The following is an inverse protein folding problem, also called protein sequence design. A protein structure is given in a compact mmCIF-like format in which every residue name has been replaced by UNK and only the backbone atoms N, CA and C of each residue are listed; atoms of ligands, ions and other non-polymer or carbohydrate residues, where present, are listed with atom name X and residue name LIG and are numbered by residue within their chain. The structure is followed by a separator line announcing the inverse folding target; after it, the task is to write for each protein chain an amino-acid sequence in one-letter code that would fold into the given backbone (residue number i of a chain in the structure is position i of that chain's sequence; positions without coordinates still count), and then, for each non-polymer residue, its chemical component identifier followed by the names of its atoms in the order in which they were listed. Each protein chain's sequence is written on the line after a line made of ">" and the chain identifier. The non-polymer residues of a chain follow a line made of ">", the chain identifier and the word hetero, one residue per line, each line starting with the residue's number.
data_IF_358653886841
#
_entry.id   IF_358653886841
#
_cell.length_a   1.000
_cell.length_b   1.000
_cell.length_c   1.000
_cell.angle_alpha   90.00
_cell.angle_beta   90.00
_cell.angle_gamma   90.00
#
_symmetry.space_group_name_H-M   'P 1'
#
loop_
_entity.id
_entity.type
_entity.pdbx_description
1 polymer ?
#
# COMPACT_ATOMS: atom_id res chain seq x y z
N UNK A 1 -66.53 -59.59 -41.09
CA UNK A 1 -66.36 -58.37 -41.79
C UNK A 1 -65.30 -57.21 -40.59
N UNK A 2 -64.45 -57.13 -40.96
CA UNK A 2 -63.62 -56.71 -39.41
C UNK A 2 -63.03 -55.32 -40.60
N UNK A 3 -63.63 -54.10 -39.84
CA UNK A 3 -62.94 -52.86 -40.00
C UNK A 3 -61.43 -52.30 -39.10
N UNK A 4 -60.90 -52.17 -40.09
CA UNK A 4 -59.48 -51.94 -39.19
C UNK A 4 -59.63 -50.49 -38.69
N UNK A 5 -59.48 -49.51 -37.93
CA UNK A 5 -59.05 -47.93 -37.56
C UNK A 5 -57.56 -47.69 -37.72
N UNK A 6 -57.40 -47.42 -38.18
CA UNK A 6 -56.08 -46.36 -37.93
C UNK A 6 -55.64 -45.88 -36.58
N UNK A 7 -54.76 -45.83 -36.23
CA UNK A 7 -54.25 -45.52 -35.06
C UNK A 7 -53.22 -44.14 -35.47
N UNK A 8 -53.61 -42.68 -35.11
CA UNK A 8 -52.56 -41.64 -35.29
C UNK A 8 -51.50 -41.59 -34.09
N UNK A 9 -50.55 -41.87 -34.29
CA UNK A 9 -49.37 -41.50 -33.60
C UNK A 9 -49.16 -39.75 -33.41
N UNK A 10 -49.64 -38.80 -32.35
CA UNK A 10 -49.40 -37.88 -31.82
C UNK A 10 -47.77 -37.90 -31.42
N UNK A 11 -46.69 -37.16 -32.63
CA UNK A 11 -45.72 -36.94 -32.13
C UNK A 11 -45.52 -35.92 -30.88
N UNK A 12 -45.08 -36.38 -29.69
CA UNK A 12 -45.25 -35.36 -28.38
C UNK A 12 -43.45 -35.35 -28.55
N UNK A 13 -42.97 -33.80 -29.03
CA UNK A 13 -42.19 -32.71 -28.98
C UNK A 13 -42.13 -32.55 -27.68
N UNK A 14 -41.38 -32.50 -26.85
CA UNK A 14 -41.26 -32.54 -25.47
C UNK A 14 -39.96 -31.48 -25.74
N UNK A 15 -40.56 -29.98 -26.10
CA UNK A 15 -39.27 -28.58 -25.41
C UNK A 15 -38.98 -29.23 -24.16
N UNK A 16 -37.67 -29.16 -24.31
CA UNK A 16 -36.93 -29.30 -22.93
C UNK A 16 -36.68 -27.90 -22.66
N UNK A 17 -37.53 -27.29 -21.64
CA UNK A 17 -37.67 -26.01 -21.28
C UNK A 17 -35.60 -26.11 -20.53
N UNK A 18 -34.77 -25.92 -20.75
CA UNK A 18 -33.92 -25.74 -20.25
C UNK A 18 -33.42 -24.56 -19.42
N UNK A 19 -34.12 -24.49 -18.04
CA UNK A 19 -34.23 -23.49 -17.16
C UNK A 19 -32.78 -23.40 -16.95
N UNK A 20 -32.40 -22.03 -17.51
CA UNK A 20 -30.31 -21.94 -17.57
C UNK A 20 -30.70 -21.37 -15.93
N UNK A 21 -30.57 -22.20 -14.33
CA UNK A 21 -30.02 -21.94 -13.20
C UNK A 21 -28.96 -20.94 -12.88
N UNK A 22 -29.62 -19.62 -13.24
CA UNK A 22 -28.60 -18.36 -12.93
C UNK A 22 -28.49 -18.41 -11.48
N UNK A 23 -27.87 -18.96 -10.90
CA UNK A 23 -27.05 -18.46 -9.56
C UNK A 23 -27.01 -16.89 -9.58
N UNK A 24 -28.20 -16.90 -8.83
CA UNK A 24 -28.38 -15.00 -8.48
C UNK A 24 -26.69 -13.99 -7.85
N UNK A 25 -26.11 -13.56 -8.85
CA UNK A 25 -24.72 -13.02 -8.16
C UNK A 25 -25.31 -12.41 -7.30
N UNK A 26 -24.64 -12.11 -6.10
CA UNK A 26 -25.14 -11.50 -4.85
C UNK A 26 -24.44 -10.13 -5.21
N UNK A 27 -25.52 -8.68 -4.40
CA UNK A 27 -25.27 -7.75 -4.79
C UNK A 27 -24.23 -6.79 -3.84
N UNK A 28 -23.66 -6.44 -3.88
CA UNK A 28 -22.16 -5.45 -3.10
C UNK A 28 -22.97 -4.49 -2.41
N UNK A 29 -22.79 -4.45 -1.40
CA UNK A 29 -23.13 -3.39 -0.53
C UNK A 29 -21.46 -2.23 -0.33
N UNK A 30 -21.84 -1.10 -1.39
CA UNK A 30 -20.79 -0.05 -1.06
C UNK A 30 -19.65 0.32 0.25
N UNK A 31 -20.20 -0.09 1.28
CA UNK A 31 -19.52 0.10 2.60
C UNK A 31 -18.61 -1.06 2.51
N UNK A 32 -18.83 -2.22 2.22
CA UNK A 32 -17.69 -3.41 2.37
C UNK A 32 -16.54 -2.65 1.37
N UNK A 33 -16.85 -1.89 0.41
CA UNK A 33 -15.74 -1.36 -0.61
C UNK A 33 -14.82 -0.35 0.41
N UNK A 34 -15.70 0.67 0.80
CA UNK A 34 -14.94 1.32 2.04
C UNK A 34 -14.09 0.79 2.83
N UNK A 35 -14.98 -0.32 3.81
CA UNK A 35 -14.17 -1.26 4.52
C UNK A 35 -12.66 -2.04 4.09
N UNK A 36 -12.84 -2.05 3.11
CA UNK A 36 -11.28 -2.58 2.29
C UNK A 36 -10.57 -1.79 2.07
N UNK A 37 -11.08 -0.77 1.36
CA UNK A 37 -10.36 0.83 1.18
C UNK A 37 -9.28 1.15 2.66
N UNK A 38 -10.29 1.53 3.78
CA UNK A 38 -9.37 1.72 5.00
C UNK A 38 -8.61 0.40 5.26
N UNK A 39 -8.80 -0.45 5.46
CA UNK A 39 -7.96 -1.80 5.57
C UNK A 39 -6.56 -1.61 4.84
N UNK A 40 -6.42 -1.37 3.58
CA UNK A 40 -5.99 -1.53 2.39
C UNK A 40 -4.68 0.04 2.64
N UNK A 41 -5.55 1.11 3.14
CA UNK A 41 -4.72 2.19 3.69
C UNK A 41 -4.45 1.71 4.56
N UNK A 42 -4.79 1.29 5.93
CA UNK A 42 -3.89 1.28 7.24
C UNK A 42 -2.71 -0.16 7.03
N UNK A 43 -2.74 -0.89 5.84
CA UNK A 43 -1.66 -1.46 5.65
C UNK A 43 -0.63 -1.11 4.61
N UNK A 44 -1.05 -0.03 4.20
CA UNK A 44 0.07 0.65 3.00
C UNK A 44 0.81 2.26 3.41
N UNK A 45 0.15 2.64 4.33
CA UNK A 45 0.00 4.45 4.58
C UNK A 45 1.87 4.65 4.85
N UNK A 46 1.99 3.86 6.50
CA UNK A 46 3.24 3.90 6.36
C UNK A 46 4.67 3.34 5.95
N UNK A 47 4.14 2.40 4.99
CA UNK A 47 5.17 1.51 4.13
C UNK A 47 6.42 2.23 3.80
N UNK A 48 7.73 2.08 3.82
CA UNK A 48 8.48 3.18 3.06
C UNK A 48 9.99 2.27 2.55
N UNK A 49 10.89 2.48 1.74
CA UNK A 49 11.98 1.94 1.53
C UNK A 49 12.96 3.04 2.03
N UNK A 50 14.49 2.42 1.77
CA UNK A 50 15.49 2.64 2.05
C UNK A 50 15.31 4.59 1.38
N UNK A 51 15.22 4.53 0.07
CA UNK A 51 15.57 5.63 -1.06
C UNK A 51 14.18 6.48 -0.77
N UNK A 52 13.32 6.25 0.09
CA UNK A 52 12.19 7.07 0.73
C UNK A 52 12.54 8.12 1.78
N UNK A 53 14.05 7.60 2.30
CA UNK A 53 14.65 8.16 3.73
C UNK A 53 16.24 9.07 3.34
N UNK A 54 16.57 8.51 1.66
CA UNK A 54 17.64 8.70 1.23
C UNK A 54 17.70 10.62 0.90
N UNK A 55 17.55 11.37 2.04
CA UNK A 55 17.22 13.05 1.73
C UNK A 55 18.23 13.09 2.92
N UNK A 56 19.89 13.50 1.81
CA UNK A 56 20.80 14.37 2.84
C UNK A 56 20.88 15.85 2.47
N UNK A 57 20.39 16.32 3.98
CA UNK A 57 20.13 18.40 3.45
C UNK A 57 21.70 18.12 4.36
N UNK A 58 22.47 18.96 3.57
CA UNK A 58 23.55 19.38 3.93
C UNK A 58 23.41 20.50 4.26
N UNK A 59 24.08 21.30 5.40
CA UNK A 59 23.98 22.79 5.70
C UNK A 59 24.95 23.22 6.24
N UNK A 60 25.32 24.33 6.20
CA UNK A 60 26.96 25.04 6.78
C UNK A 60 26.60 25.84 8.09
N UNK A 61 27.19 24.92 9.23
CA UNK A 61 27.07 25.21 10.57
C UNK A 61 27.64 26.65 10.76
N UNK A 62 26.53 27.24 10.97
CA UNK A 62 26.81 28.92 11.12
C UNK A 62 28.18 29.40 12.09
N UNK A 63 28.27 28.40 13.34
CA UNK A 63 28.75 28.69 14.53
C UNK A 63 29.73 28.06 13.81
N UNK A 64 30.29 26.93 13.42
CA UNK A 64 31.63 26.48 12.87
C UNK A 64 32.41 26.21 11.21
N UNK A 65 31.40 26.84 10.53
CA UNK A 65 31.64 27.08 9.30
C UNK A 65 31.97 25.88 8.31
N UNK A 66 31.93 24.59 9.14
CA UNK A 66 32.33 23.14 8.21
C UNK A 66 30.46 22.70 8.00
N UNK A 67 31.07 22.62 6.21
CA UNK A 67 29.47 21.57 6.03
C UNK A 67 29.28 20.27 6.55
N UNK A 68 28.25 20.31 7.29
CA UNK A 68 27.21 19.28 7.98
C UNK A 68 26.14 18.43 7.12
N UNK A 69 26.05 17.19 7.41
CA UNK A 69 24.88 17.00 6.55
C UNK A 69 23.91 16.47 7.98
N UNK A 70 22.42 16.99 7.51
CA UNK A 70 21.58 16.96 8.23
C UNK A 70 21.41 15.55 8.50
N UNK A 71 20.85 14.89 9.92
CA UNK A 71 20.72 13.49 10.56
C UNK A 71 19.02 13.55 10.17
N UNK A 72 18.30 14.84 9.77
CA UNK A 72 17.11 14.42 9.52
C UNK A 72 16.79 14.56 8.33
N UNK A 73 15.52 13.37 7.79
CA UNK A 73 14.68 13.54 6.68
C UNK A 73 13.06 13.37 6.74
N UNK A 74 12.59 14.28 5.86
CA UNK A 74 11.47 14.17 5.74
C UNK A 74 10.55 13.89 4.23
N UNK A 75 9.81 12.89 4.53
CA UNK A 75 9.07 12.19 3.45
C UNK A 75 7.25 12.71 3.48
N UNK A 76 6.99 13.27 2.31
CA UNK A 76 5.90 13.91 2.13
C UNK A 76 4.96 12.96 0.77
N UNK A 77 4.01 12.01 0.72
CA UNK A 77 3.39 12.13 0.11
C UNK A 77 1.88 12.02 -0.36
N UNK A 78 1.09 12.92 -1.92
CA UNK A 78 0.04 12.79 -1.77
C UNK A 78 -0.09 11.85 -2.64
N UNK A 79 -1.63 10.81 -2.74
CA UNK A 79 -1.55 9.89 -3.96
C UNK A 79 -3.61 9.92 -4.12
N UNK A 80 -3.66 9.61 -5.32
CA UNK A 80 -4.91 9.31 -5.59
C UNK A 80 -5.24 7.82 -5.73
N UNK A 81 -5.75 7.16 -5.82
CA UNK A 81 -6.32 5.43 -6.23
C UNK A 81 -8.00 5.43 -6.63
N UNK A 82 -8.17 4.33 -7.72
CA UNK A 82 -9.19 4.32 -8.08
C UNK A 82 -9.12 2.87 -9.00
N UNK A 83 -9.71 2.00 -8.07
CA UNK A 83 -10.11 0.84 -8.73
C UNK A 83 -11.67 0.09 -8.52
N UNK A 84 -11.35 -0.67 -9.02
CA UNK A 84 -13.02 -1.39 -8.93
C UNK A 84 -12.62 -2.77 -8.83
N UNK A 85 -14.01 -3.54 -7.87
CA UNK A 85 -13.68 -5.00 -7.97
C UNK A 85 -14.35 -6.09 -8.84
N UNK A 86 -13.62 -7.66 -8.67
CA UNK A 86 -13.80 -8.37 -9.73
C UNK A 86 -15.00 -8.41 -10.37
N UNK A 87 -16.10 -7.84 -10.03
CA UNK A 87 -17.56 -8.44 -10.33
C UNK A 87 -17.81 -6.93 -10.76
N UNK A 88 -17.13 -5.86 -10.93
CA UNK A 88 -17.06 -4.28 -11.24
C UNK A 88 -18.53 -3.76 -10.82
N UNK A 89 -19.27 -4.18 -9.86
CA UNK A 89 -20.35 -4.17 -9.50
C UNK A 89 -19.42 -2.75 -8.19
N UNK A 90 -18.62 -2.87 -7.52
CA UNK A 90 -18.48 -1.26 -6.71
C UNK A 90 -16.93 -0.89 -7.82
N UNK A 91 -16.89 0.50 -7.35
CA UNK A 91 -15.87 1.80 -8.03
C UNK A 91 -15.48 2.33 -6.97
N UNK A 92 -14.20 2.20 -5.93
CA UNK A 92 -13.54 2.53 -5.13
C UNK A 92 -13.14 3.56 -5.53
N UNK A 93 -12.87 5.05 -5.51
CA UNK A 93 -11.68 6.33 -5.43
C UNK A 93 -11.21 6.23 -4.00
N UNK A 94 -9.91 6.54 -3.22
CA UNK A 94 -9.08 7.08 -2.85
C UNK A 94 -8.08 8.07 -2.71
N UNK A 95 -8.01 9.27 -1.84
CA UNK A 95 -7.25 10.30 -1.85
C UNK A 95 -6.26 10.04 -0.27
N UNK A 96 -4.87 10.21 -0.59
CA UNK A 96 -4.10 10.12 0.59
C UNK A 96 -3.16 10.91 0.83
N UNK A 97 -2.91 11.13 2.07
CA UNK A 97 -1.63 12.11 2.29
C UNK A 97 -1.02 11.55 3.46
N UNK A 98 0.45 11.69 3.32
CA UNK A 98 1.36 10.97 4.79
C UNK A 98 2.80 11.95 4.15
N UNK A 99 2.69 12.35 5.76
CA UNK A 99 4.13 13.10 6.55
C UNK A 99 4.60 12.61 7.08
N UNK A 100 6.04 11.47 6.88
CA UNK A 100 6.55 10.88 7.96
C UNK A 100 8.43 12.10 7.98
N UNK A 101 8.87 11.90 9.17
CA UNK A 101 9.84 11.98 9.77
C UNK A 101 10.63 11.28 10.58
N UNK A 102 12.31 11.39 10.35
CA UNK A 102 12.90 10.79 11.23
C UNK A 102 14.45 11.61 11.23
N UNK A 103 15.12 10.99 12.14
CA UNK A 103 16.32 11.57 12.94
C UNK A 103 17.26 10.13 13.12
N UNK A 104 18.48 10.60 12.35
CA UNK A 104 19.72 9.49 13.36
C UNK A 104 19.73 10.04 14.27
N UNK A 105 20.13 9.05 15.01
CA UNK A 105 20.57 9.59 16.80
C UNK A 105 21.61 9.02 17.14
N UNK A 106 22.22 7.57 16.31
CA UNK A 106 23.16 7.24 16.48
C UNK A 106 24.14 6.94 15.08
N UNK A 107 25.30 7.21 14.69
CA UNK A 107 25.79 7.15 13.70
C UNK A 107 27.48 6.06 13.80
N UNK A 108 28.13 5.56 12.96
CA UNK A 108 29.23 4.87 13.52
C UNK A 108 29.59 3.78 11.79
N UNK A 109 30.69 3.16 12.53
CA UNK A 109 31.40 1.98 11.09
C UNK A 109 32.40 1.34 11.95
N UNK A 110 32.63 -0.04 11.39
CA UNK A 110 33.51 -1.00 12.00
C UNK A 110 34.51 -1.00 11.10
N UNK A 111 35.07 -0.52 10.25
CA UNK A 111 35.52 -0.24 9.23
C UNK A 111 35.81 1.29 8.92
N UNK A 112 37.20 1.47 8.09
CA UNK A 112 36.87 3.02 7.25
C UNK A 112 36.20 3.31 6.39
N UNK A 113 35.36 2.50 5.88
CA UNK A 113 34.69 2.34 4.85
C UNK A 113 33.34 2.17 4.87
N UNK A 114 32.87 1.45 6.00
CA UNK A 114 31.56 0.96 5.73
C UNK A 114 30.72 2.29 7.01
N UNK A 115 29.10 2.35 7.12
CA UNK A 115 28.91 3.11 7.85
C UNK A 115 27.83 2.07 8.43
N UNK A 116 27.45 2.21 10.15
CA UNK A 116 26.06 2.23 10.23
C UNK A 116 25.11 3.29 10.68
N UNK A 117 23.74 3.49 10.64
CA UNK A 117 23.19 4.48 11.06
C UNK A 117 21.74 3.83 12.06
N UNK A 118 21.54 4.22 13.09
CA UNK A 118 20.35 4.22 13.88
C UNK A 118 19.89 5.53 14.39
N UNK A 119 18.26 5.00 14.06
CA UNK A 119 17.50 6.18 14.07
C UNK A 119 15.82 6.03 15.05
N UNK A 120 15.05 7.37 14.83
CA UNK A 120 13.93 7.14 15.14
C UNK A 120 13.26 7.88 14.14
N UNK A 121 11.94 7.14 13.86
CA UNK A 121 10.68 8.14 12.95
C UNK A 121 9.37 8.00 13.45
N UNK A 122 8.89 9.28 13.49
CA UNK A 122 7.15 9.45 13.28
C UNK A 122 6.73 9.46 11.77
N UNK A 123 5.09 9.36 12.01
CA UNK A 123 4.57 9.70 10.92
C UNK A 123 2.84 10.01 11.06
N UNK A 124 2.07 10.75 10.55
CA UNK A 124 1.18 11.13 10.03
C UNK A 124 0.64 11.41 8.71
N UNK A 125 -0.72 10.29 9.07
CA UNK A 125 -1.22 9.47 7.41
C UNK A 125 -2.60 10.19 7.49
N UNK A 126 -3.35 10.48 6.32
CA UNK A 126 -5.00 10.52 6.41
C UNK A 126 -4.87 9.67 4.72
N UNK A 127 -5.93 9.27 4.79
CA UNK A 127 -6.61 8.63 3.57
C UNK A 127 -8.27 8.90 3.52
N UNK A 128 -8.97 9.11 2.55
CA UNK A 128 -10.37 9.59 2.46
C UNK A 128 -10.36 8.48 1.14
N UNK A 129 -11.52 7.80 1.28
CA UNK A 129 -12.47 7.36 0.24
C UNK A 129 -13.87 6.98 -0.06
N UNK A 130 -14.31 7.05 -1.18
CA UNK A 130 -15.30 6.60 -1.63
C UNK A 130 -15.89 5.67 -2.46
N UNK A 131 -16.82 4.71 -2.32
CA UNK A 131 -17.12 3.87 -2.89
C UNK A 131 -19.00 3.94 -3.81
N UNK A 132 -18.76 3.64 -4.94
CA UNK A 132 -20.22 3.80 -5.52
C UNK A 132 -20.32 2.59 -6.15
N UNK A 133 -21.76 1.83 -5.52
CA UNK A 133 -22.16 0.56 -6.41
C UNK A 133 -22.67 0.95 -7.50
N UNK A 134 -22.38 0.40 -8.76
CA UNK A 134 -23.12 0.59 -10.44
C UNK A 134 -24.63 -0.28 -10.02
N UNK A 135 -25.05 -1.17 -9.54
CA UNK A 135 -26.12 -1.99 -9.28
C UNK A 135 -27.45 -1.55 -8.50
N UNK A 136 -27.12 -1.01 -7.17
CA UNK A 136 -28.08 -0.29 -6.19
C UNK A 136 -27.90 1.46 -6.21
N UNK A 137 -27.14 1.99 -7.06
CA UNK A 137 -26.73 3.49 -6.80
C UNK A 137 -26.20 3.69 -5.60
N UNK A 138 -26.22 3.61 -4.73
CA UNK A 138 -25.98 3.54 -3.05
C UNK A 138 -24.57 4.20 -3.38
N UNK A 139 -23.70 4.95 -2.47
CA UNK A 139 -22.68 5.24 -1.96
C UNK A 139 -22.15 5.14 -0.38
N UNK A 140 -20.56 4.83 -0.08
CA UNK A 140 -20.45 4.90 0.86
C UNK A 140 -19.11 5.38 1.16
N UNK A 141 -18.95 6.45 1.78
CA UNK A 141 -17.60 7.47 2.10
C UNK A 141 -16.78 6.34 3.41
N UNK A 142 -15.79 6.45 3.16
CA UNK A 142 -14.39 5.95 4.02
C UNK A 142 -13.66 7.15 4.20
N UNK A 143 -13.29 6.70 5.50
CA UNK A 143 -11.97 7.68 6.31
C UNK A 143 -11.10 7.22 7.28
N UNK A 144 -9.36 7.15 7.29
CA UNK A 144 -8.36 6.63 7.74
C UNK A 144 -7.39 7.65 8.34
N UNK A 145 -7.56 8.09 9.62
CA UNK A 145 -6.82 9.00 9.66
C UNK A 145 -5.72 7.86 11.46
N UNK A 146 -4.44 7.99 10.91
CA UNK A 146 -2.84 7.18 11.31
C UNK A 146 -1.88 8.03 11.95
N UNK A 147 -1.68 7.42 12.65
CA UNK A 147 0.21 8.09 13.20
C UNK A 147 0.55 6.68 13.89
N UNK A 148 2.39 7.24 13.09
CA UNK A 148 3.18 6.27 13.62
C UNK A 148 4.34 6.39 14.47
N UNK A 149 4.83 5.58 14.91
CA UNK A 149 6.05 5.79 15.43
C UNK A 149 7.21 4.63 15.65
N UNK A 150 8.00 4.70 15.26
CA UNK A 150 9.42 3.63 15.10
C UNK A 150 10.88 3.50 14.97
N UNK A 151 11.47 2.90 15.10
CA UNK A 151 12.79 3.06 15.08
C UNK A 151 13.47 2.29 13.65
N UNK A 152 14.46 2.26 13.12
CA UNK A 152 15.36 2.17 11.77
C UNK A 152 16.93 1.78 12.34
N UNK A 153 17.10 0.76 11.32
CA UNK A 153 18.47 0.45 11.27
C UNK A 153 19.13 0.71 9.99
N UNK A 154 20.16 0.90 9.46
CA UNK A 154 20.67 0.88 8.35
C UNK A 154 22.39 0.63 8.14
N UNK A 155 22.67 0.15 7.31
CA UNK A 155 24.17 -0.52 7.27
C UNK A 155 24.77 -0.64 5.87
N UNK A 156 25.78 0.23 5.54
CA UNK A 156 26.50 0.05 3.75
C UNK A 156 27.84 0.04 4.55
N UNK A 157 28.04 -1.33 3.40
CA UNK A 157 29.77 -1.61 3.03
C UNK A 157 30.69 -0.28 2.49
N UNK A 158 30.00 0.25 2.20
CA UNK A 158 30.94 1.48 1.33
C UNK A 158 29.92 3.05 1.24
N UNK A 159 30.08 3.40 2.31
CA UNK A 159 28.77 4.60 2.40
C UNK A 159 29.95 5.64 1.54
N UNK A 160 30.96 5.87 1.39
CA UNK A 160 31.19 7.02 0.10
C UNK A 160 31.29 7.06 -0.99
N UNK A 161 31.33 5.59 -1.80
CA UNK A 161 30.89 5.26 -3.21
C UNK A 161 29.46 4.51 -3.25
N UNK A 162 28.65 4.72 -2.38
CA UNK A 162 27.64 3.47 -1.95
C UNK A 162 27.18 2.24 -3.06
N UNK A 163 28.58 2.14 -3.14
CA UNK A 163 28.89 0.50 -3.66
C UNK A 163 29.12 -0.72 -2.72
N UNK A 164 29.08 -1.40 -3.19
CA UNK A 164 28.88 -3.39 -2.11
C UNK A 164 27.29 -3.16 -1.71
N UNK A 165 27.11 -4.02 -0.41
CA UNK A 165 26.59 -4.44 0.19
C UNK A 165 25.54 -3.47 1.01
N UNK A 166 24.06 -3.43 1.11
CA UNK A 166 23.29 -3.25 1.85
C UNK A 166 22.48 -3.45 2.56
N UNK A 167 21.94 -3.45 4.17
CA UNK A 167 21.04 -4.33 4.91
C UNK A 167 20.39 -2.82 5.70
N UNK A 168 18.77 -2.55 5.48
CA UNK A 168 18.05 -1.89 5.80
C UNK A 168 16.97 -2.19 6.51
N UNK A 169 16.75 -2.20 8.24
CA UNK A 169 15.86 -2.45 8.50
C UNK A 169 14.68 -1.34 9.50
N UNK A 170 13.54 -1.81 9.47
CA UNK A 170 13.01 -0.68 10.52
C UNK A 170 11.43 -1.77 10.92
N UNK A 171 11.19 -0.76 12.45
CA UNK A 171 9.87 -1.33 12.71
C UNK A 171 9.19 -0.14 13.03
N UNK A 172 7.82 -0.54 13.12
CA UNK A 172 6.54 0.65 13.68
C UNK A 172 5.39 0.17 14.37
N UNK A 173 4.80 0.84 15.00
CA UNK A 173 3.92 0.80 15.60
C UNK A 173 3.22 1.75 14.89
N UNK A 174 1.53 1.54 14.56
CA UNK A 174 0.52 2.63 14.11
C UNK A 174 -0.62 2.32 14.95
N UNK A 175 -1.29 3.14 15.01
CA UNK A 175 -2.66 3.74 15.31
C UNK A 175 -3.51 4.61 14.77
N UNK A 176 -4.58 3.85 14.27
CA UNK A 176 -5.74 4.32 12.98
C UNK A 176 -7.15 4.88 13.97
N UNK A 177 -7.25 6.01 13.69
CA UNK A 177 -9.11 6.16 13.67
C UNK A 177 -9.57 5.87 12.37
N UNK A 178 -10.51 5.06 11.95
CA UNK A 178 -11.50 4.32 10.47
C UNK A 178 -12.59 5.17 10.96
N UNK A 179 -13.32 5.48 10.11
CA UNK A 179 -14.96 5.58 9.97
C UNK A 179 -15.63 5.11 8.48
N UNK A 180 -16.76 4.45 8.51
CA UNK A 180 -17.61 4.65 7.39
C UNK A 180 -19.01 4.86 7.58
N UNK A 181 -19.33 5.79 6.28
CA UNK A 181 -20.52 5.81 6.24
C UNK A 181 -21.46 5.56 4.86
N UNK A 182 -22.33 4.97 4.99
CA UNK A 182 -22.89 4.42 4.09
C UNK A 182 -24.64 5.33 3.60
N UNK A 183 -25.04 4.84 2.61
CA UNK A 183 -26.57 5.61 2.16
C UNK A 183 -27.40 4.79 3.50
N UNK A 184 -27.14 3.44 3.92
CA UNK A 184 -27.99 2.54 4.41
C UNK A 184 -27.48 2.53 5.86
N UNK A 185 -26.03 3.04 5.80
CA UNK A 185 -25.29 2.77 7.38
C UNK A 185 -24.67 3.66 7.67
N UNK A 186 -25.64 4.01 8.88
CA UNK A 186 -25.14 5.04 9.97
C UNK A 186 -23.78 5.15 10.00
N UNK A 187 -23.24 6.55 10.45
CA UNK A 187 -21.41 6.62 10.49
C UNK A 187 -21.55 5.94 11.59
N UNK A 188 -20.14 5.07 11.35
CA UNK A 188 -19.35 3.86 12.32
C UNK A 188 -18.40 4.35 12.72
N UNK A 189 -17.54 4.37 13.43
CA UNK A 189 -16.15 4.61 13.84
C UNK A 189 -15.42 3.70 14.77
N UNK A 190 -14.31 3.47 13.77
CA UNK A 190 -13.59 2.00 14.83
C UNK A 190 -11.85 2.52 15.17
N UNK A 191 -11.10 1.81 15.85
CA UNK A 191 -9.92 1.82 15.62
C UNK A 191 -9.49 0.76 15.42
N UNK A 192 -7.84 0.95 15.00
CA UNK A 192 -7.08 -0.03 14.44
C UNK A 192 -5.83 0.46 15.07
N UNK A 193 -4.75 -0.80 15.11
CA UNK A 193 -3.87 -0.97 15.68
C UNK A 193 -2.42 -1.69 15.09
N UNK A 194 -1.81 -1.78 14.61
CA UNK A 194 -0.68 -2.48 13.96
C UNK A 194 1.07 -2.69 14.06
N UNK A 195 1.45 -3.73 14.45
CA UNK A 195 3.14 -3.14 14.05
C UNK A 195 3.81 -3.27 12.79
N UNK A 196 4.39 -3.22 11.93
CA UNK A 196 4.99 -3.34 10.98
C UNK A 196 6.22 -3.21 10.89
N UNK A 197 7.09 -4.81 10.47
CA UNK A 197 8.55 -4.78 10.06
C UNK A 197 8.93 -4.63 8.55
N UNK A 198 10.23 -4.30 8.28
CA UNK A 198 10.52 -4.63 7.14
C UNK A 198 12.21 -4.74 6.94
N UNK A 199 12.65 -5.59 6.43
CA UNK A 199 14.18 -5.31 6.12
C UNK A 199 14.32 -5.50 4.48
N UNK A 200 15.19 -4.97 4.21
CA UNK A 200 15.77 -4.74 2.90
C UNK A 200 17.46 -5.01 2.75
N UNK A 201 17.65 -5.79 1.93
CA UNK A 201 18.96 -5.50 1.24
C UNK A 201 19.45 -5.75 -0.04
N UNK A 202 20.29 -5.32 -0.22
CA UNK A 202 20.67 -5.09 -1.59
C UNK A 202 22.23 -4.75 -2.23
N UNK A 203 22.73 -4.83 -3.11
CA UNK A 203 24.24 -4.79 -3.94
C UNK A 203 24.08 -3.27 -4.52
N UNK A 204 25.13 -2.38 -4.55
CA UNK A 204 25.38 -1.71 -5.38
C UNK A 204 26.66 -1.80 -6.20
N UNK A 205 25.97 -1.78 -7.85
CA UNK A 205 27.41 -1.88 -8.66
C UNK A 205 27.93 -0.93 -9.27
N UNK A 206 28.81 -0.50 -9.96
CA UNK A 206 28.82 0.74 -10.61
C UNK A 206 29.24 0.24 -12.07
N UNK A 207 27.95 0.54 -12.52
CA UNK A 207 28.59 0.47 -14.46
C UNK A 207 28.83 1.62 -14.95
N UNK A 208 29.89 1.07 -15.86
CA UNK A 208 30.73 1.65 -16.38
C UNK A 208 30.26 2.62 -17.84
N UNK A 209 30.90 4.09 -17.14
CA UNK A 209 29.94 5.66 -18.10
C UNK A 209 30.02 5.04 -19.57
N UNK A 210 30.65 4.12 -20.21
CA UNK A 210 30.70 4.18 -21.45
C UNK A 210 28.95 3.53 -22.18
N UNK A 211 28.23 3.49 -20.93
CA UNK A 211 26.97 3.12 -21.82
C UNK A 211 25.97 4.11 -21.19
N UNK A 212 26.11 4.84 -20.28
CA UNK A 212 25.29 6.50 -19.95
C UNK A 212 24.27 5.34 -18.87
N UNK A 213 24.38 4.37 -18.58
CA UNK A 213 23.26 3.26 -17.56
C UNK A 213 24.18 3.51 -15.68
N UNK A 214 23.37 4.62 -15.01
CA UNK A 214 23.88 4.67 -14.10
C UNK A 214 23.62 3.09 -13.01
N UNK A 215 23.94 3.16 -11.80
CA UNK A 215 24.35 2.25 -10.91
C UNK A 215 22.78 1.00 -10.88
N UNK A 216 22.93 -0.19 -11.21
CA UNK A 216 21.80 -1.03 -11.01
C UNK A 216 21.93 -1.96 -9.45
N UNK A 217 20.69 -1.56 -8.98
CA UNK A 217 20.53 -1.80 -7.96
C UNK A 217 19.28 -3.17 -7.77
N UNK A 218 19.50 -3.96 -6.59
CA UNK A 218 19.12 -5.17 -6.84
C UNK A 218 18.96 -5.20 -5.29
N UNK A 219 17.28 -5.15 -5.01
CA UNK A 219 16.88 -5.28 -3.54
C UNK A 219 15.88 -6.16 -3.47
N UNK A 220 16.23 -6.76 -2.35
CA UNK A 220 15.23 -7.88 -1.50
C UNK A 220 14.43 -6.99 -0.17
N UNK A 221 13.01 -6.93 -0.70
CA UNK A 221 12.29 -6.56 0.54
C UNK A 221 11.33 -7.41 0.97
N UNK A 222 11.28 -7.84 2.30
CA UNK A 222 10.37 -8.50 3.21
C UNK A 222 9.70 -7.64 4.37
N UNK A 223 8.56 -7.69 4.09
CA UNK A 223 6.93 -6.44 4.66
C UNK A 223 6.21 -7.74 5.24
#
# INVERSE_FOLDING_TARGET
>A
MTSYQSVNEEDNSSEGNSESTETPTPVLRPEAGSYVANLAAANTLFVMRLNDRAGEMRYIDPVTEQERSSRLWLRQIGGHNAWRDSNGQLRTTSHRYVSQLGADLLTGGFTDSDSWRLGVMAGYARDYNSTHSSVSDYRSKGSVRGYCAGLYATWFADDISKKGAYIDAWAQYSWFKNSVKGDELAYESYSAKGATVSLEAGYGFALNKSFGLEAAKYTWIFQ
#
